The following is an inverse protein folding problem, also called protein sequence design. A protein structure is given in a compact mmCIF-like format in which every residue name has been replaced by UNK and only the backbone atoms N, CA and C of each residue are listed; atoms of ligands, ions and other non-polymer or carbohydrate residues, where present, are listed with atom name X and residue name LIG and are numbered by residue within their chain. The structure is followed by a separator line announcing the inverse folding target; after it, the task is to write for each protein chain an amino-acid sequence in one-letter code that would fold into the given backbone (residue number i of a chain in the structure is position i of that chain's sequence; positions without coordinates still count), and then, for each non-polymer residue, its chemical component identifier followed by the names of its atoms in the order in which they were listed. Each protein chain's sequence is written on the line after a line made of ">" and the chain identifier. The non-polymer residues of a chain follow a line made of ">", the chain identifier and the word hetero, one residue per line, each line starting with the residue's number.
data_IF_091406282093
#
_entry.id   IF_091406282093
#
_cell.length_a   1.000
_cell.length_b   1.000
_cell.length_c   1.000
_cell.angle_alpha   90.00
_cell.angle_beta   90.00
_cell.angle_gamma   90.00
#
_symmetry.space_group_name_H-M   'P 1'
#
loop_
_entity.id
_entity.type
_entity.pdbx_description
1 polymer ?
#
# COMPACT_ATOMS: atom_id res chain seq x y z
N UNK A 1 -24.33 37.74 35.15
CA UNK A 1 -23.72 36.95 35.12
C UNK A 1 -23.71 35.94 33.81
N UNK A 2 -23.41 36.20 32.70
CA UNK A 2 -23.01 35.40 31.47
C UNK A 2 -21.69 35.23 31.38
N UNK A 3 -21.69 33.68 31.45
CA UNK A 3 -20.65 32.99 31.17
C UNK A 3 -20.80 32.74 29.77
N UNK A 4 -20.13 33.94 28.75
CA UNK A 4 -20.01 33.26 27.36
C UNK A 4 -18.59 32.17 27.13
N UNK A 5 -19.26 31.00 26.64
CA UNK A 5 -18.71 29.87 26.08
C UNK A 5 -17.93 30.75 24.97
N UNK A 6 -16.57 30.19 24.93
CA UNK A 6 -15.17 31.06 24.31
C UNK A 6 -15.02 29.38 23.28
N UNK A 7 -15.75 29.88 21.73
CA UNK A 7 -15.60 28.89 21.40
C UNK A 7 -14.27 29.08 20.26
N UNK A 8 -13.00 28.65 20.91
CA UNK A 8 -11.97 28.56 19.88
C UNK A 8 -11.71 28.22 18.14
N UNK A 9 -12.37 29.20 17.50
CA UNK A 9 -12.23 29.00 15.87
C UNK A 9 -11.00 28.41 15.98
N UNK A 10 -10.56 27.03 15.27
CA UNK A 10 -9.53 26.98 14.85
C UNK A 10 -9.32 27.56 13.43
N UNK A 11 -8.08 28.53 13.11
CA UNK A 11 -7.70 28.84 11.63
C UNK A 11 -7.71 28.33 10.99
N UNK A 12 -7.85 28.20 9.39
CA UNK A 12 -8.44 27.20 8.50
C UNK A 12 -6.80 27.25 7.78
N UNK A 13 -5.30 27.26 8.31
CA UNK A 13 -4.08 26.46 7.58
C UNK A 13 -3.66 25.62 8.39
N UNK A 14 -3.68 25.16 9.14
CA UNK A 14 -2.84 24.56 9.55
C UNK A 14 -3.68 22.97 10.11
N UNK A 15 -4.50 22.59 8.90
CA UNK A 15 -4.85 21.09 8.77
C UNK A 15 -4.25 20.39 7.31
N UNK A 16 -3.54 21.37 6.86
CA UNK A 16 -2.80 20.91 5.82
C UNK A 16 -1.62 19.60 5.47
N UNK A 17 -0.81 19.51 7.40
CA UNK A 17 -0.15 19.06 7.83
C UNK A 17 0.08 18.15 8.57
N UNK A 18 -1.29 18.18 9.17
CA UNK A 18 -1.48 17.18 10.06
C UNK A 18 -2.02 15.02 9.71
N UNK A 19 -1.83 14.33 9.78
CA UNK A 19 -1.99 13.18 9.25
C UNK A 19 -2.82 12.37 10.26
N UNK A 20 -4.39 12.00 9.91
CA UNK A 20 -5.34 11.38 10.95
C UNK A 20 -4.35 10.45 11.49
N UNK A 21 -4.65 9.83 12.81
CA UNK A 21 -4.10 9.32 13.25
C UNK A 21 -4.10 7.35 12.69
N UNK A 22 -5.51 7.50 11.94
CA UNK A 22 -6.35 6.52 11.58
C UNK A 22 -5.67 6.31 10.10
N UNK A 23 -4.70 6.71 9.71
CA UNK A 23 -4.22 6.61 8.52
C UNK A 23 -2.17 6.07 8.87
N UNK A 24 -2.12 6.76 9.92
CA UNK A 24 -0.46 6.34 10.03
C UNK A 24 -0.67 4.54 9.97
N UNK A 25 -1.20 3.69 10.72
CA UNK A 25 -1.18 2.52 10.04
C UNK A 25 -1.64 1.58 9.22
N UNK A 26 -1.61 2.54 8.11
CA UNK A 26 -2.64 2.37 7.22
C UNK A 26 -1.62 1.24 6.36
N UNK A 27 -0.14 1.78 5.90
CA UNK A 27 0.71 0.55 5.43
C UNK A 27 0.63 -0.53 5.82
N UNK A 28 0.38 -1.08 7.15
CA UNK A 28 0.66 -2.34 7.83
C UNK A 28 -1.34 -3.15 7.77
N UNK A 29 -2.05 -2.07 7.39
CA UNK A 29 -3.10 -2.34 7.34
C UNK A 29 -3.39 -3.91 6.49
N UNK A 30 -3.97 -5.26 6.75
CA UNK A 30 -3.97 -6.45 5.26
C UNK A 30 -5.06 -6.84 4.75
N UNK A 31 -5.28 -5.47 4.45
CA UNK A 31 -6.75 -5.70 3.04
C UNK A 31 -6.20 -6.93 1.89
N UNK A 32 -7.90 -8.05 2.15
CA UNK A 32 -7.76 -8.80 1.39
C UNK A 32 -6.71 -10.03 2.13
N UNK A 33 -6.41 -10.05 3.23
CA UNK A 33 -5.88 -11.06 3.97
C UNK A 33 -6.69 -11.79 4.42
N UNK A 34 -7.08 -13.17 4.34
CA UNK A 34 -7.75 -14.20 5.87
C UNK A 34 -7.99 -13.51 6.99
N UNK A 35 -9.36 -13.82 7.52
CA UNK A 35 -9.38 -13.03 8.71
C UNK A 35 -8.76 -13.98 9.76
N UNK A 36 -8.26 -13.06 11.19
CA UNK A 36 -7.65 -14.21 11.97
C UNK A 36 -8.80 -14.98 12.33
N UNK A 37 -10.11 -14.26 12.80
CA UNK A 37 -11.21 -15.54 13.72
C UNK A 37 -11.98 -16.09 12.66
N UNK A 38 -12.01 -15.46 11.42
CA UNK A 38 -12.88 -15.76 10.11
C UNK A 38 -12.16 -16.08 9.12
N UNK A 39 -11.19 -17.42 8.95
CA UNK A 39 -10.41 -17.95 8.21
C UNK A 39 -10.66 -18.18 6.21
N UNK A 40 -12.19 -18.56 6.30
CA UNK A 40 -12.85 -18.13 5.23
C UNK A 40 -13.27 -16.73 4.16
N UNK A 41 -12.77 -16.08 5.51
CA UNK A 41 -13.41 -14.84 5.02
C UNK A 41 -12.46 -13.26 4.52
N UNK A 42 -12.07 -12.70 3.93
CA UNK A 42 -11.04 -11.69 3.29
C UNK A 42 -11.29 -10.24 4.14
N UNK A 43 -10.13 -9.58 4.57
CA UNK A 43 -10.48 -8.16 5.11
C UNK A 43 -10.79 -7.20 3.89
N UNK A 44 -12.06 -7.05 4.21
CA UNK A 44 -12.34 -5.61 3.24
C UNK A 44 -13.14 -4.55 3.44
N UNK A 45 -12.92 -4.16 5.29
CA UNK A 45 -13.12 -2.80 6.18
C UNK A 45 -12.07 -2.54 6.89
N UNK A 46 -12.31 -1.55 6.75
CA UNK A 46 -11.11 -0.66 8.19
C UNK A 46 -11.81 0.22 8.97
N UNK A 47 -11.29 0.24 10.14
CA UNK A 47 -11.60 0.83 10.79
C UNK A 47 -11.29 1.85 11.61
N UNK A 48 -11.69 3.11 11.39
CA UNK A 48 -10.50 4.28 11.31
C UNK A 48 -10.79 4.57 13.00
N UNK A 49 -11.52 3.86 14.32
CA UNK A 49 -11.18 4.32 15.65
C UNK A 49 -10.13 2.76 15.76
N UNK A 50 -10.55 1.68 15.25
CA UNK A 50 -9.76 0.80 16.01
C UNK A 50 -7.94 0.58 15.43
N UNK A 51 -8.21 1.32 13.99
CA UNK A 51 -6.96 1.29 13.18
C UNK A 51 -6.56 -0.20 12.22
N UNK A 52 -7.47 -0.76 12.26
CA UNK A 52 -7.60 -2.50 11.76
C UNK A 52 -8.35 -2.65 10.48
N UNK A 53 -7.49 -3.35 9.75
CA UNK A 53 -8.87 -3.86 8.31
C UNK A 53 -9.42 -5.32 9.34
N UNK A 54 -10.71 -5.85 8.49
CA UNK A 54 -11.31 -6.74 9.29
C UNK A 54 -12.25 -6.83 8.26
N UNK A 55 -13.00 -8.44 8.16
CA UNK A 55 -14.26 -8.71 7.22
C UNK A 55 -15.61 -8.57 8.14
N UNK A 56 -16.15 -8.82 6.75
CA UNK A 56 -17.59 -8.59 7.09
C UNK A 56 -18.20 -9.29 8.16
N UNK A 57 -17.87 -10.68 8.88
CA UNK A 57 -18.77 -10.90 10.26
C UNK A 57 -17.94 -10.11 11.12
N UNK A 58 -16.83 -9.89 11.39
CA UNK A 58 -16.42 -9.06 12.04
C UNK A 58 -17.15 -7.38 12.13
N UNK A 59 -17.40 -6.79 11.14
CA UNK A 59 -18.43 -5.82 11.01
C UNK A 59 -19.55 -5.84 11.87
N UNK A 60 -20.04 -6.96 12.73
CA UNK A 60 -21.08 -6.56 13.00
C UNK A 60 -20.83 -5.93 14.71
N UNK A 61 -19.58 -6.25 15.64
CA UNK A 61 -19.08 -5.92 16.60
C UNK A 61 -18.46 -4.04 16.36
N UNK A 62 -18.50 -3.83 15.24
CA UNK A 62 -17.33 -2.42 15.07
C UNK A 62 -19.25 -1.47 14.84
N UNK A 63 -19.81 -2.72 13.89
CA UNK A 63 -21.37 -1.46 13.67
C UNK A 63 -22.18 -1.37 15.21
N UNK A 64 -21.86 -2.44 16.28
CA UNK A 64 -22.82 -2.42 17.94
C UNK A 64 -22.19 -0.98 18.47
N UNK A 65 -20.77 -1.01 18.48
CA UNK A 65 -20.28 0.38 19.32
C UNK A 65 -19.93 1.85 18.03
N UNK A 66 -20.67 1.83 16.74
CA UNK A 66 -20.54 3.33 15.88
C UNK A 66 -19.28 3.30 15.40
N UNK A 67 -18.67 2.48 15.53
CA UNK A 67 -17.08 2.80 14.60
C UNK A 67 -17.30 3.70 13.38
N UNK A 68 -16.34 4.42 12.90
CA UNK A 68 -16.32 4.66 11.57
C UNK A 68 -15.73 3.77 10.87
N UNK A 69 -16.58 3.77 9.42
CA UNK A 69 -15.99 2.38 8.59
C UNK A 69 -15.95 2.66 7.36
N UNK A 70 -14.07 2.04 6.45
CA UNK A 70 -14.30 2.53 5.52
C UNK A 70 -14.22 1.16 4.95
N UNK A 71 -14.82 1.18 3.33
CA UNK A 71 -14.64 -0.13 2.54
C UNK A 71 -13.50 0.19 1.47
N UNK A 72 -12.88 -1.10 1.73
CA UNK A 72 -12.04 -1.58 0.67
C UNK A 72 -12.32 -2.39 -0.42
N UNK A 73 -11.69 -1.85 -1.72
CA UNK A 73 -12.12 -2.37 -3.29
C UNK A 73 -10.80 -3.12 -3.50
N UNK A 74 -11.12 -4.38 -4.50
CA UNK A 74 -10.28 -5.12 -4.73
C UNK A 74 -9.75 -4.56 -6.40
N UNK A 75 -8.96 -3.52 -6.86
CA UNK A 75 -8.63 -2.78 -7.91
C UNK A 75 -7.26 -3.44 -8.66
N UNK A 76 -7.37 -3.94 -9.97
CA UNK A 76 -6.07 -4.55 -10.56
C UNK A 76 -5.51 -5.73 -9.49
N UNK A 77 -5.86 -6.65 -8.62
CA UNK A 77 -5.28 -6.80 -7.32
C UNK A 77 -4.76 -6.15 -6.31
N UNK A 78 -4.73 -4.88 -6.53
CA UNK A 78 -4.36 -4.27 -5.03
C UNK A 78 -5.55 -3.10 -4.44
N UNK A 79 -5.53 -2.91 -2.75
CA UNK A 79 -6.24 -2.49 -2.48
C UNK A 79 -6.40 -0.94 -2.52
N UNK A 80 -7.47 -0.67 -2.55
CA UNK A 80 -8.16 0.79 -2.78
C UNK A 80 -9.14 0.88 -2.29
N UNK A 81 -9.50 2.29 -1.76
CA UNK A 81 -10.29 3.20 -1.76
C UNK A 81 -11.11 4.08 -2.59
N UNK A 82 -12.44 4.11 -2.70
CA UNK A 82 -13.30 5.17 -3.56
C UNK A 82 -12.69 6.87 -3.03
N UNK A 83 -12.42 7.71 -4.01
CA UNK A 83 -11.46 9.01 -3.50
C UNK A 83 -13.22 9.71 -2.90
N UNK A 84 -13.96 9.54 -3.52
CA UNK A 84 -15.16 10.09 -2.71
C UNK A 84 -15.46 9.76 -1.26
N UNK A 85 -15.30 8.68 -0.98
CA UNK A 85 -15.30 8.31 0.79
C UNK A 85 -14.47 8.50 1.33
N UNK A 86 -12.91 9.05 0.39
CA UNK A 86 -11.62 9.16 1.16
C UNK A 86 -11.62 11.16 1.74
N UNK A 87 -12.65 11.86 0.45
CA UNK A 87 -12.34 13.09 0.14
C UNK A 87 -13.14 13.73 1.34
N UNK A 88 -14.04 12.89 1.98
CA UNK A 88 -15.03 13.47 3.06
C UNK A 88 -14.38 13.29 4.36
N UNK A 89 -12.96 12.87 4.13
CA UNK A 89 -12.58 12.40 5.77
C UNK A 89 -11.07 13.10 5.53
N UNK A 90 -10.34 13.60 4.57
CA UNK A 90 -8.92 13.73 4.55
C UNK A 90 -8.76 14.44 3.26
N UNK A 91 -8.10 15.40 3.26
CA UNK A 91 -7.35 16.05 1.64
C UNK A 91 -6.94 14.78 1.33
N UNK A 92 -7.11 14.51 0.01
CA UNK A 92 -6.92 13.93 -1.06
C UNK A 92 -5.98 13.91 -2.07
N UNK A 93 -5.91 15.59 -2.36
CA UNK A 93 -4.97 16.14 -3.15
C UNK A 93 -3.82 15.43 -3.72
N UNK A 94 -3.61 15.64 -4.74
CA UNK A 94 -2.22 14.90 -5.42
C UNK A 94 -2.23 13.24 -5.13
N UNK A 95 -3.07 12.53 -4.95
CA UNK A 95 -3.20 11.10 -4.92
C UNK A 95 -3.54 10.85 -6.51
N UNK A 96 -2.60 10.01 -6.90
CA UNK A 96 -3.30 9.64 -8.73
C UNK A 96 -4.65 9.35 -8.62
N UNK A 97 -5.52 9.20 -9.40
CA UNK A 97 -6.81 8.80 -9.49
C UNK A 97 -6.57 7.76 -10.49
N UNK A 98 -7.44 6.76 -10.06
CA UNK A 98 -7.02 5.51 -10.86
C UNK A 98 -8.65 5.15 -11.78
N UNK A 99 -9.35 4.81 -12.14
CA UNK A 99 -11.22 3.81 -13.22
C UNK A 99 -10.92 3.07 -12.20
N UNK A 100 -11.91 2.70 -11.63
CA UNK A 100 -12.09 0.98 -11.59
C UNK A 100 -13.93 0.91 -11.57
N UNK A 101 -14.25 0.16 -12.53
CA UNK A 101 -15.44 -0.26 -12.55
C UNK A 101 -16.76 1.60 -12.64
N UNK A 102 -16.05 2.17 -13.35
CA UNK A 102 -16.78 3.54 -13.28
C UNK A 102 -16.03 5.08 -12.21
N UNK A 103 -15.39 4.12 -11.35
CA UNK A 103 -15.20 5.02 -9.77
C UNK A 103 -13.86 5.49 -10.26
N UNK A 104 -13.48 6.77 -9.05
CA UNK A 104 -12.43 6.90 -9.32
C UNK A 104 -12.18 6.29 -7.42
N UNK A 105 -10.71 5.34 -7.29
CA UNK A 105 -10.23 5.06 -6.91
C UNK A 105 -8.43 5.43 -6.18
N UNK A 106 -8.33 5.55 -5.01
CA UNK A 106 -6.58 5.51 -4.47
C UNK A 106 -6.06 4.34 -3.75
N UNK A 107 -5.18 3.45 -4.56
CA UNK A 107 -4.76 2.52 -3.99
C UNK A 107 -3.93 3.17 -2.48
N UNK A 108 -4.17 1.98 -2.08
CA UNK A 108 -3.47 2.02 -0.51
C UNK A 108 -2.34 2.26 -0.09
N UNK A 109 -1.64 0.99 -0.80
CA UNK A 109 0.06 1.16 -0.72
C UNK A 109 0.98 1.08 -1.55
N UNK A 110 1.59 1.81 -1.46
CA UNK A 110 2.42 1.78 -2.57
C UNK A 110 3.13 0.44 -3.51
N UNK A 111 3.69 1.07 -4.84
CA UNK A 111 3.47 0.17 -5.76
C UNK A 111 5.01 0.06 -5.83
N UNK A 112 5.99 0.33 -4.68
CA UNK A 112 7.50 -0.36 -4.27
C UNK A 112 8.46 0.83 -5.21
N UNK A 113 9.55 0.81 -4.50
CA UNK A 113 10.58 1.56 -5.00
C UNK A 113 11.00 0.91 -6.54
N UNK A 114 10.17 1.17 -7.75
CA UNK A 114 10.97 1.00 -9.05
C UNK A 114 10.50 1.90 -10.00
N UNK A 115 11.92 2.32 -10.14
CA UNK A 115 12.12 2.88 -11.15
C UNK A 115 11.75 1.69 -12.78
N UNK A 116 10.12 2.22 -12.99
CA UNK A 116 9.99 1.39 -14.33
C UNK A 116 10.52 1.31 -15.59
N UNK A 117 11.50 -0.19 -15.01
CA UNK A 117 12.67 -0.18 -16.61
C UNK A 117 12.11 0.67 -17.68
N UNK A 118 11.03 0.52 -17.90
CA UNK A 118 10.50 1.76 -19.25
C UNK A 118 11.63 3.17 -18.55
N UNK A 119 12.87 2.91 -19.50
CA UNK A 119 13.21 3.76 -19.95
C UNK A 119 12.65 5.42 -19.68
N UNK A 120 13.32 5.81 -18.73
CA UNK A 120 12.90 7.49 -18.48
C UNK A 120 12.63 8.33 -19.71
N UNK A 121 11.28 8.21 -20.23
CA UNK A 121 10.92 8.98 -21.20
C UNK A 121 10.55 10.60 -20.73
N UNK A 122 11.85 11.29 -21.13
CA UNK A 122 11.45 12.91 -20.36
C UNK A 122 10.20 13.12 -20.66
N UNK A 123 9.99 13.60 -19.54
CA UNK A 123 8.56 14.83 -19.32
C UNK A 123 7.80 13.58 -18.19
N UNK A 124 7.85 12.56 -18.26
CA UNK A 124 6.76 11.54 -17.12
C UNK A 124 6.77 11.95 -15.80
N UNK A 125 5.87 12.42 -15.02
CA UNK A 125 5.59 12.58 -13.73
C UNK A 125 5.96 11.48 -12.52
N UNK A 126 6.75 11.72 -11.61
CA UNK A 126 7.61 10.60 -10.97
C UNK A 126 6.55 11.22 -9.34
N UNK A 127 6.22 9.77 -8.35
CA UNK A 127 5.86 10.00 -7.34
C UNK A 127 6.96 10.41 -6.48
N UNK A 128 6.39 11.44 -5.65
CA UNK A 128 7.52 12.24 -4.86
C UNK A 128 8.01 11.20 -3.64
N UNK A 129 7.05 10.18 -3.14
CA UNK A 129 8.14 9.67 -2.11
C UNK A 129 8.43 8.14 -2.53
N UNK A 130 7.96 7.40 -3.54
CA UNK A 130 8.94 6.07 -3.95
C UNK A 130 9.29 6.07 -5.27
N UNK A 131 9.12 7.28 -6.11
CA UNK A 131 9.29 7.34 -7.27
C UNK A 131 8.66 7.00 -8.61
N UNK A 132 8.14 6.08 -8.01
CA UNK A 132 6.62 5.52 -9.36
C UNK A 132 6.80 6.60 -10.00
N UNK A 133 6.14 5.94 -11.54
CA UNK A 133 5.93 7.13 -12.83
C UNK A 133 4.32 6.56 -12.70
N UNK A 134 3.71 7.98 -12.23
CA UNK A 134 2.56 8.15 -12.07
C UNK A 134 1.70 8.39 -13.53
N UNK A 135 0.59 7.94 -13.72
CA UNK A 135 -0.22 7.57 -14.66
C UNK A 135 -1.20 9.16 -14.94
N UNK A 136 -1.24 10.10 -13.98
CA UNK A 136 -1.67 11.57 -14.15
C UNK A 136 -0.29 12.38 -13.61
N UNK A 137 -0.04 13.14 -14.82
CA UNK A 137 0.91 14.39 -14.93
C UNK A 137 0.68 15.37 -13.41
N UNK A 138 -0.43 15.41 -13.14
CA UNK A 138 -1.03 16.40 -11.71
C UNK A 138 -0.74 16.07 -10.37
N UNK A 139 -1.00 14.86 -10.64
CA UNK A 139 -0.63 13.93 -9.25
C UNK A 139 0.80 14.24 -8.62
N UNK A 140 0.68 13.99 -6.96
CA UNK A 140 1.96 13.94 -6.83
C UNK A 140 2.48 12.45 -5.84
N UNK A 141 1.42 12.09 -6.03
CA UNK A 141 2.09 10.63 -5.02
C UNK A 141 0.78 9.14 -5.70
N UNK A 142 1.53 8.18 -5.77
CA UNK A 142 1.15 7.00 -6.24
C UNK A 142 -0.13 6.08 -5.85
N UNK A 143 -0.02 6.29 -4.19
CA UNK A 143 -1.16 5.89 -3.30
C UNK A 143 -1.20 6.40 -2.25
N UNK A 144 -2.28 5.98 -1.18
CA UNK A 144 -2.57 6.80 0.43
C UNK A 144 -0.80 6.79 1.17
N UNK A 145 -0.53 5.67 0.94
CA UNK A 145 0.87 4.88 1.63
C UNK A 145 1.52 6.47 1.26
N UNK A 146 1.57 6.91 0.21
CA UNK A 146 2.76 7.54 -0.69
C UNK A 146 2.83 8.71 -0.01
N UNK A 147 1.14 9.55 -0.03
CA UNK A 147 1.33 10.41 0.40
C UNK A 147 1.04 10.59 2.29
N UNK A 148 0.70 10.11 2.85
CA UNK A 148 1.02 9.59 4.48
C UNK A 148 3.07 9.78 4.92
N UNK A 149 4.12 8.86 4.11
CA UNK A 149 4.59 8.80 3.68
C UNK A 149 5.19 9.75 3.84
N UNK A 150 5.53 10.55 3.09
CA UNK A 150 6.38 11.81 2.41
C UNK A 150 5.46 13.14 3.74
N UNK A 151 4.66 12.97 3.89
CA UNK A 151 3.65 13.97 5.47
C UNK A 151 4.43 13.96 6.61
N UNK A 152 4.84 12.54 7.03
CA UNK A 152 5.44 12.31 8.33
C UNK A 152 6.81 12.63 8.12
N UNK A 153 7.48 12.28 7.13
CA UNK A 153 8.91 12.81 6.43
C UNK A 153 9.56 14.54 6.56
N UNK A 154 8.28 15.22 6.15
CA UNK A 154 8.36 16.32 6.45
C UNK A 154 8.07 16.93 8.21
N UNK A 155 7.64 16.23 8.69
CA UNK A 155 7.27 16.86 10.10
C UNK A 155 7.86 16.18 10.73
N UNK A 156 9.17 15.64 10.80
CA UNK A 156 10.42 14.58 11.10
C UNK A 156 11.98 14.77 10.70
N UNK A 157 12.38 16.08 10.48
CA UNK A 157 13.37 16.22 10.95
C UNK A 157 14.45 16.01 12.23
N UNK A 158 14.32 14.48 12.42
CA UNK A 158 14.69 13.69 13.60
C UNK A 158 14.53 12.13 13.23
N UNK A 159 16.38 11.95 12.68
CA UNK A 159 16.47 11.03 12.03
C UNK A 159 16.15 9.52 12.79
N UNK A 160 15.73 8.94 11.73
CA UNK A 160 15.76 7.50 12.09
C UNK A 160 16.22 6.07 10.70
N UNK A 161 17.20 6.05 11.12
CA UNK A 161 17.80 5.75 9.98
C UNK A 161 17.27 4.23 8.77
N UNK A 162 17.23 3.70 7.64
CA UNK A 162 16.94 2.82 6.85
C UNK A 162 18.05 1.41 7.59
N UNK A 163 17.51 0.27 8.54
CA UNK A 163 18.06 -0.51 8.58
C UNK A 163 17.06 -1.63 8.98
N UNK A 164 16.57 -2.65 7.65
CA UNK A 164 16.03 -4.15 8.30
C UNK A 164 15.23 -4.51 6.74
N UNK A 165 16.44 -4.50 5.36
CA UNK A 165 15.87 -5.76 4.27
C UNK A 165 16.85 -6.51 4.69
N UNK A 166 16.25 -7.88 4.29
CA UNK A 166 17.27 -9.33 4.27
C UNK A 166 17.41 -10.06 5.11
N UNK A 167 16.32 -10.66 5.40
CA UNK A 167 16.97 -11.87 6.20
C UNK A 167 15.54 -13.04 6.08
N UNK A 168 15.03 -13.29 4.94
CA UNK A 168 13.69 -14.45 5.14
C UNK A 168 14.15 -15.04 3.52
N UNK A 169 15.18 -16.21 3.35
CA UNK A 169 15.32 -16.86 2.46
C UNK A 169 16.26 -18.25 2.94
N UNK A 170 15.09 -19.03 3.80
CA UNK A 170 15.86 -20.66 4.35
C UNK A 170 14.81 -21.06 4.67
N UNK A 171 14.61 -22.38 4.79
CA UNK A 171 13.54 -23.25 5.65
C UNK A 171 12.38 -23.10 4.75
N UNK A 172 11.95 -23.76 4.09
CA UNK A 172 11.50 -25.51 3.70
C UNK A 172 12.43 -25.89 2.47
N UNK A 173 13.11 -26.88 2.21
CA UNK A 173 12.57 -28.03 2.46
C UNK A 173 13.61 -28.86 2.90
N UNK A 174 13.13 -30.54 3.01
CA UNK A 174 13.54 -31.36 4.51
C UNK A 174 14.55 -32.14 3.67
N UNK A 175 15.82 -32.86 4.65
CA UNK A 175 16.32 -34.20 4.71
C UNK A 175 15.66 -34.95 3.26
N UNK A 176 16.59 -35.41 2.58
CA UNK A 176 16.93 -36.90 2.07
C UNK A 176 17.83 -37.12 2.33
N UNK A 177 18.15 -38.29 2.92
CA UNK A 177 19.76 -39.06 2.51
C UNK A 177 19.63 -39.89 1.30
N UNK A 178 21.00 -39.63 0.64
CA UNK A 178 21.57 -40.60 -0.16
C UNK A 178 22.37 -40.73 -0.67
N UNK A 179 23.63 -41.43 -0.99
CA UNK A 179 25.16 -41.46 -1.39
C UNK A 179 24.97 -41.71 -3.24
N UNK A 180 26.03 -41.10 -3.45
CA UNK A 180 26.68 -41.59 -4.57
C UNK A 180 28.19 -40.44 -5.60
N UNK A 181 28.73 -40.24 -5.02
CA UNK A 181 30.31 -39.90 -5.81
C UNK A 181 30.02 -39.79 -7.51
N UNK A 182 30.18 -38.60 -8.52
CA UNK A 182 31.28 -39.25 -9.64
C UNK A 182 31.48 -37.79 -10.16
N UNK A 183 32.73 -37.68 -9.79
CA UNK A 183 34.12 -36.83 -10.77
C UNK A 183 33.24 -35.56 -12.01
N UNK A 184 34.51 -34.33 -11.69
CA UNK A 184 34.41 -33.57 -12.47
C UNK A 184 34.68 -34.15 -13.71
N UNK A 185 34.02 -33.38 -15.33
CA UNK A 185 34.38 -33.37 -16.04
C UNK A 185 34.18 -32.21 -17.07
N UNK A 186 34.96 -31.19 -17.55
CA UNK A 186 35.16 -30.30 -18.78
C UNK A 186 34.67 -29.74 -20.06
N UNK A 187 34.21 -28.88 -20.19
CA UNK A 187 33.22 -28.08 -21.55
C UNK A 187 34.15 -28.47 -22.52
N UNK A 188 33.09 -28.82 -23.53
CA UNK A 188 33.22 -28.49 -24.78
C UNK A 188 32.36 -28.04 -25.79
N UNK A 189 32.97 -27.65 -26.81
CA UNK A 189 31.51 -26.79 -28.07
C UNK A 189 31.12 -27.62 -29.15
N UNK A 190 30.13 -27.62 -29.66
CA UNK A 190 29.92 -27.59 -31.05
C UNK A 190 28.36 -27.90 -31.55
N UNK A 191 27.56 -26.95 -31.98
CA UNK A 191 27.36 -26.44 -32.94
C UNK A 191 25.71 -27.36 -32.66
N UNK A 192 24.11 -26.62 -33.05
CA UNK A 192 22.70 -26.84 -32.47
C UNK A 192 22.02 -26.99 -34.34
N UNK A 193 22.10 -28.49 -34.41
CA UNK A 193 21.03 -29.06 -35.42
C UNK A 193 19.95 -28.71 -35.35
N UNK A 194 18.77 -28.17 -36.56
CA UNK A 194 17.77 -27.98 -36.37
C UNK A 194 16.94 -29.28 -36.74
N UNK A 195 15.71 -29.37 -35.89
CA UNK A 195 14.67 -29.92 -35.74
C UNK A 195 14.04 -30.53 -36.71
N UNK A 196 13.76 -31.78 -37.92
CA UNK A 196 13.05 -31.65 -39.00
C UNK A 196 11.26 -31.70 -38.93
N UNK A 197 10.73 -31.24 -39.70
CA UNK A 197 9.64 -31.05 -39.97
C UNK A 197 8.62 -32.31 -40.01
N UNK A 198 7.51 -32.35 -39.29
CA UNK A 198 6.34 -33.06 -39.93
C UNK A 198 5.33 -31.84 -38.82
#
# INVERSE_FOLDING_TARGET
>A
MTVTDTMMILSGDDQEKVIPRWLRPIAGAKFFSSCETHHSKERNYYCRVCTLAFCKDCKQQHDCSKHEILTAYKASHAASFRMEDLKSLWDISGICPYSFNGWLVAFVYKKGTGISRSRCKNGAAECESCRYVLKSPSAKYCSVECKVEAALKMNGSGNMDEKAKRNLETTLEENARDVHSFRKRARKQEEPQRAPFH
#
